data_IF_941741581941
#
_entry.id   IF_941741581941
#
_cell.length_a   1.000
_cell.length_b   1.000
_cell.length_c   1.000
_cell.angle_alpha   90.00
_cell.angle_beta   90.00
_cell.angle_gamma   90.00
#
_symmetry.space_group_name_H-M   'P 1'
#
loop_
_entity.id
_entity.type
_entity.pdbx_description
1 polymer ?
#
# COMPACT_ATOMS: atom_id res chain seq x y z
N UNK A 1 -23.58 17.04 -13.39
CA UNK A 1 -21.61 16.91 -12.87
C UNK A 1 -21.22 16.00 -14.36
N UNK A 2 -20.44 15.57 -14.88
CA UNK A 2 -19.82 15.67 -15.97
C UNK A 2 -18.71 14.40 -15.29
N UNK A 3 -19.38 13.01 -15.17
CA UNK A 3 -18.58 11.40 -14.74
C UNK A 3 -17.55 11.17 -15.93
N UNK A 4 -16.34 10.71 -15.13
CA UNK A 4 -15.53 9.61 -15.55
C UNK A 4 -16.16 8.11 -15.17
N UNK A 5 -16.67 7.43 -16.56
CA UNK A 5 -17.20 5.88 -16.68
C UNK A 5 -15.89 5.19 -17.04
N UNK A 6 -15.93 3.77 -15.87
CA UNK A 6 -14.96 3.14 -16.49
C UNK A 6 -15.81 2.16 -17.31
N UNK A 7 -15.52 1.39 -18.07
CA UNK A 7 -16.50 0.64 -19.42
C UNK A 7 -16.06 -0.57 -19.67
N UNK A 8 -14.66 -1.22 -19.28
CA UNK A 8 -14.11 -2.25 -19.21
C UNK A 8 -12.76 -2.38 -18.70
N UNK A 9 -12.30 -3.23 -17.89
CA UNK A 9 -11.33 -3.90 -17.75
C UNK A 9 -10.62 -5.30 -18.00
N UNK A 10 -9.64 -5.33 -18.37
CA UNK A 10 -9.07 -6.20 -19.01
C UNK A 10 -7.90 -6.98 -17.87
N UNK A 11 -7.57 -7.89 -17.28
CA UNK A 11 -6.20 -8.16 -16.27
C UNK A 11 -5.42 -8.79 -17.48
N UNK A 12 -4.28 -8.24 -17.35
CA UNK A 12 -3.13 -8.18 -18.21
C UNK A 12 -2.21 -9.15 -17.51
N UNK A 13 -1.90 -9.03 -16.44
CA UNK A 13 -0.74 -9.58 -15.82
C UNK A 13 -1.48 -9.95 -14.75
N UNK A 14 -1.08 -11.46 -13.88
CA UNK A 14 -1.26 -11.55 -12.32
C UNK A 14 -0.23 -12.36 -11.48
N UNK A 15 0.34 -11.65 -10.59
CA UNK A 15 1.17 -11.73 -9.81
C UNK A 15 1.20 -12.02 -8.48
N UNK A 16 2.37 -12.34 -7.81
CA UNK A 16 2.07 -12.90 -6.45
C UNK A 16 1.94 -11.54 -5.16
N UNK A 17 1.59 -10.72 -5.98
CA UNK A 17 1.95 -9.18 -4.72
C UNK A 17 1.04 -8.29 -6.03
N UNK A 18 1.10 -7.87 -6.86
CA UNK A 18 0.37 -7.19 -7.56
C UNK A 18 -0.52 -7.72 -8.96
N UNK A 19 -1.77 -7.33 -9.81
CA UNK A 19 -1.94 -7.99 -10.53
C UNK A 19 -1.99 -6.32 -11.75
N UNK A 20 -1.91 -6.22 -12.56
CA UNK A 20 -2.25 -5.28 -13.81
C UNK A 20 -3.42 -5.16 -14.31
N UNK A 21 -4.26 -4.27 -14.40
CA UNK A 21 -5.33 -4.90 -15.70
C UNK A 21 -5.07 -3.32 -16.96
N UNK A 22 -5.50 -3.53 -17.80
CA UNK A 22 -5.57 -2.45 -18.58
C UNK A 22 -7.52 -1.85 -18.81
N UNK A 23 -7.71 -0.69 -18.10
CA UNK A 23 -8.93 -0.26 -18.13
C UNK A 23 -9.60 0.90 -19.51
N UNK A 24 -11.00 0.76 -19.60
CA UNK A 24 -10.94 1.50 -20.65
C UNK A 24 -12.00 2.39 -20.01
N UNK A 25 -11.90 3.49 -20.16
CA UNK A 25 -12.47 4.73 -19.51
C UNK A 25 -13.28 5.87 -20.55
N UNK A 26 -14.28 6.20 -20.14
CA UNK A 26 -15.45 7.24 -21.18
C UNK A 26 -15.21 8.80 -20.60
N UNK A 27 -14.55 9.63 -21.12
CA UNK A 27 -14.56 10.99 -20.27
C UNK A 27 -15.65 11.80 -20.30
N UNK A 28 -15.66 12.96 -19.55
CA UNK A 28 -16.94 13.54 -19.66
C UNK A 28 -17.25 14.52 -21.54
N UNK A 29 -16.52 14.38 -22.08
CA UNK A 29 -16.54 15.01 -23.94
C UNK A 29 -17.05 13.32 -24.41
N UNK A 30 -17.22 12.65 -23.88
CA UNK A 30 -17.86 11.44 -24.49
C UNK A 30 -16.48 10.45 -25.23
N UNK A 31 -15.02 11.26 -25.09
CA UNK A 31 -13.81 10.42 -25.57
C UNK A 31 -13.74 9.19 -24.69
N UNK A 32 -12.90 8.36 -25.37
CA UNK A 32 -12.69 7.20 -24.89
C UNK A 32 -10.97 7.16 -24.54
N UNK A 33 -10.36 6.63 -23.45
CA UNK A 33 -9.09 6.81 -23.21
C UNK A 33 -8.70 5.25 -22.18
N UNK A 34 -7.14 4.95 -22.42
CA UNK A 34 -6.76 3.43 -21.54
C UNK A 34 -6.43 4.23 -20.41
N UNK A 35 -5.96 3.17 -19.31
CA UNK A 35 -5.07 3.17 -18.24
C UNK A 35 -4.64 1.89 -17.61
N UNK A 36 -3.04 1.84 -17.69
CA UNK A 36 -3.10 0.77 -16.61
C UNK A 36 -3.17 1.20 -15.50
N UNK A 37 -3.94 -0.04 -14.48
CA UNK A 37 -4.37 -0.11 -12.86
C UNK A 37 -3.92 -1.53 -12.49
N UNK A 38 -2.91 -1.01 -11.71
CA UNK A 38 -1.98 -1.62 -10.54
C UNK A 38 -2.82 -1.99 -9.33
N UNK A 39 -3.33 -3.02 -9.19
CA UNK A 39 -4.26 -3.41 -8.16
C UNK A 39 -3.03 -4.23 -6.68
N UNK A 40 -2.99 -3.53 -5.58
CA UNK A 40 -2.50 -3.42 -4.63
C UNK A 40 -3.44 -4.06 -3.69
N UNK A 41 -2.68 -4.93 -2.83
CA UNK A 41 -3.69 -5.51 -1.07
C UNK A 41 -3.63 -4.00 -0.27
N UNK A 42 -3.18 -3.55 -0.20
CA UNK A 42 -2.90 -2.15 0.79
C UNK A 42 -1.92 -2.60 1.49
N UNK A 43 -1.45 -1.40 1.96
CA UNK A 43 -0.54 -1.68 3.05
C UNK A 43 -0.10 -1.31 4.89
N UNK A 44 0.14 -1.53 5.21
CA UNK A 44 0.56 -0.62 6.96
C UNK A 44 2.12 -0.35 7.16
N UNK A 45 2.51 1.15 7.51
CA UNK A 45 3.20 0.89 8.18
C UNK A 45 3.47 1.58 10.17
N UNK A 46 4.14 1.26 10.39
CA UNK A 46 4.45 1.54 11.55
C UNK A 46 5.91 2.83 12.17
N UNK A 47 5.35 3.64 13.38
CA UNK A 47 6.33 4.50 13.44
C UNK A 47 6.99 3.91 14.91
N UNK A 48 7.32 3.39 14.97
CA UNK A 48 7.68 3.01 16.92
C UNK A 48 8.89 3.62 17.14
N UNK A 49 8.25 4.06 18.64
CA UNK A 49 8.99 5.37 19.34
C UNK A 49 8.62 4.40 20.08
N UNK A 50 10.47 4.81 20.83
CA UNK A 50 10.46 4.18 22.23
C UNK A 50 10.62 5.00 23.27
N UNK A 51 11.07 4.37 24.57
CA UNK A 51 11.05 5.18 25.96
C UNK A 51 12.00 6.73 25.59
N UNK A 52 12.97 6.60 24.72
CA UNK A 52 13.93 7.54 24.94
C UNK A 52 13.68 8.78 23.26
N UNK A 53 12.64 8.29 22.82
CA UNK A 53 11.95 9.41 21.84
C UNK A 53 12.81 9.02 20.54
N UNK A 54 13.28 7.71 20.65
CA UNK A 54 13.98 7.23 18.98
C UNK A 54 13.17 6.43 18.75
N UNK A 55 13.24 6.63 17.13
CA UNK A 55 12.38 5.50 16.21
C UNK A 55 13.37 4.44 16.11
N UNK A 56 12.55 3.53 15.46
CA UNK A 56 13.11 2.07 15.17
C UNK A 56 12.91 2.05 13.81
N UNK A 57 13.88 1.52 13.18
CA UNK A 57 14.14 1.15 11.35
C UNK A 57 14.51 0.17 11.14
N UNK A 58 14.11 -0.21 10.11
CA UNK A 58 14.48 -1.41 9.43
C UNK A 58 15.69 -0.89 8.18
N UNK A 59 16.81 -2.25 8.04
CA UNK A 59 17.10 -2.26 6.52
C UNK A 59 17.07 -3.22 6.06
N UNK A 60 16.29 -3.23 4.96
CA UNK A 60 15.59 -3.99 3.71
C UNK A 60 16.05 -3.74 2.44
N UNK A 61 16.34 -4.95 1.62
CA UNK A 61 16.62 -5.01 0.74
C UNK A 61 15.40 -5.08 -0.51
N UNK A 62 14.99 -3.98 -1.41
CA UNK A 62 14.02 -3.64 -2.35
C UNK A 62 14.62 -3.87 -3.53
N UNK A 63 14.07 -5.12 -3.83
CA UNK A 63 14.53 -5.74 -5.20
C UNK A 63 14.32 -4.70 -6.31
N UNK A 64 12.66 -3.81 -6.41
CA UNK A 64 12.50 -2.97 -7.42
C UNK A 64 13.49 -1.73 -7.92
N UNK A 65 14.19 -2.07 -6.75
CA UNK A 65 15.44 -0.29 -7.11
C UNK A 65 16.69 -1.20 -6.93
N UNK A 66 16.98 -2.58 -6.28
CA UNK A 66 18.20 -2.75 -6.55
C UNK A 66 19.08 -2.61 -5.00
N UNK A 67 18.36 -2.25 -4.12
CA UNK A 67 19.66 -1.31 -2.96
C UNK A 67 18.86 -1.96 -1.84
N UNK A 68 19.21 -1.50 -0.58
CA UNK A 68 18.77 -1.38 0.74
C UNK A 68 18.50 -0.42 1.23
N UNK A 69 17.38 -0.22 1.33
CA UNK A 69 16.62 0.83 2.12
C UNK A 69 16.73 1.22 3.60
N UNK A 70 16.78 2.05 4.17
CA UNK A 70 16.30 2.37 5.56
C UNK A 70 14.97 3.10 5.59
N UNK A 71 14.27 2.39 6.42
CA UNK A 71 12.83 2.31 6.33
C UNK A 71 11.89 2.32 7.57
N UNK A 72 11.08 2.60 8.15
CA UNK A 72 9.58 2.42 8.62
C UNK A 72 9.25 1.02 8.77
N UNK A 73 9.34 -0.05 9.60
CA UNK A 73 8.66 -1.62 9.65
C UNK A 73 7.29 -1.13 8.96
N UNK A 74 7.30 -2.21 7.89
CA UNK A 74 5.80 -1.93 6.95
C UNK A 74 5.75 -3.68 7.09
N UNK A 75 4.29 -3.53 6.66
CA UNK A 75 3.39 -5.10 6.01
C UNK A 75 2.58 -4.63 5.26
N UNK A 76 2.29 -5.93 4.33
CA UNK A 76 0.69 -5.95 3.64
C UNK A 76 -0.13 -6.44 4.55
N UNK A 77 -1.37 -5.72 3.82
CA UNK A 77 -2.84 -6.03 3.85
C UNK A 77 -3.41 -7.66 3.89
N UNK A 78 -2.34 -8.53 3.78
CA UNK A 78 -2.67 -9.68 3.53
C UNK A 78 -3.79 -10.65 4.33
N UNK A 79 -4.31 -10.58 5.34
CA UNK A 79 -5.08 -10.88 5.97
C UNK A 79 -6.21 -10.25 5.80
N UNK A 80 -7.28 -11.31 4.94
CA UNK A 80 -8.78 -10.15 4.85
C UNK A 80 -9.17 -9.95 6.24
N UNK A 81 -9.98 -9.36 6.31
CA UNK A 81 -10.72 -8.16 7.20
C UNK A 81 -10.23 -8.11 8.60
N UNK A 82 -8.77 -8.22 8.56
CA UNK A 82 -7.62 -7.59 9.43
C UNK A 82 -7.46 -6.24 9.63
N UNK A 83 -8.18 -5.76 10.94
CA UNK A 83 -7.47 -4.24 10.71
C UNK A 83 -6.55 -3.76 10.61
N UNK A 84 -5.96 -2.48 10.36
CA UNK A 84 -4.94 -1.75 10.11
C UNK A 84 -4.26 -1.80 11.38
N UNK A 85 -4.36 -1.37 12.58
CA UNK A 85 -3.91 -1.46 13.70
C UNK A 85 -3.02 -3.13 14.33
N UNK A 86 -4.15 -3.94 13.97
CA UNK A 86 -3.73 -5.62 14.16
C UNK A 86 -2.30 -5.66 13.04
N UNK A 87 -2.53 -5.81 11.78
CA UNK A 87 -1.65 -5.97 10.84
C UNK A 87 -0.67 -4.97 11.11
N UNK A 88 -0.58 -3.54 11.56
CA UNK A 88 0.87 -2.69 12.24
C UNK A 88 1.07 -3.61 13.03
N UNK A 89 0.38 -4.22 14.02
CA UNK A 89 0.97 -4.83 15.14
C UNK A 89 1.69 -6.10 15.25
N UNK A 90 1.40 -6.58 14.18
CA UNK A 90 2.08 -8.01 13.43
C UNK A 90 3.04 -8.13 12.71
N UNK A 91 2.98 -6.28 12.35
CA UNK A 91 4.02 -6.74 11.22
C UNK A 91 5.49 -5.78 12.03
N UNK A 92 5.01 -4.86 12.86
CA UNK A 92 5.96 -4.84 13.63
C UNK A 92 6.81 -5.95 15.02
N UNK A 93 6.20 -7.04 15.19
CA UNK A 93 6.63 -8.05 16.04
C UNK A 93 7.03 -9.20 15.09
N UNK A 94 6.87 -9.28 13.60
CA UNK A 94 7.21 -9.90 12.71
C UNK A 94 9.03 -9.05 12.34
N UNK A 95 8.95 -8.07 12.02
CA UNK A 95 9.90 -7.51 11.49
C UNK A 95 11.15 -7.23 12.70
N UNK A 96 11.03 -6.89 13.44
CA UNK A 96 11.44 -6.22 14.62
C UNK A 96 11.71 -7.16 15.86
N UNK A 97 10.45 -7.71 16.32
CA UNK A 97 10.36 -8.62 17.30
C UNK A 97 9.98 -7.40 18.72
N UNK A 98 9.37 -6.60 18.45
CA UNK A 98 8.88 -6.12 19.41
C UNK A 98 7.45 -5.65 19.33
N UNK A 99 6.84 -5.56 20.55
CA UNK A 99 5.52 -5.24 20.50
C UNK A 99 5.08 -3.90 21.32
N UNK A 100 4.00 -2.88 20.12
CA UNK A 100 3.61 -1.73 20.82
C UNK A 100 3.03 -1.45 22.26
N UNK A 101 2.60 -1.11 22.87
CA UNK A 101 1.69 -1.25 24.01
C UNK A 101 0.29 0.02 23.70
N UNK A 102 0.98 0.96 22.62
CA UNK A 102 -0.37 2.26 22.11
C UNK A 102 0.09 2.56 20.87
N UNK A 103 -0.82 2.30 19.91
CA UNK A 103 -1.30 2.41 18.60
C UNK A 103 -2.19 3.45 18.32
N UNK A 104 -1.70 4.14 17.23
CA UNK A 104 -2.59 5.50 16.86
C UNK A 104 -2.67 5.60 15.38
N UNK A 105 -3.62 5.69 15.00
CA UNK A 105 -3.30 6.07 13.40
C UNK A 105 -2.77 7.47 13.16
N UNK A 106 -2.08 7.80 12.58
CA UNK A 106 -1.43 9.24 12.05
C UNK A 106 -1.87 9.46 10.65
N UNK A 107 -1.77 8.74 9.55
CA UNK A 107 -2.31 8.84 8.64
C UNK A 107 -2.51 7.82 7.57
N UNK A 108 -3.36 8.21 6.14
CA UNK A 108 -3.92 7.18 5.62
C UNK A 108 -3.76 7.55 4.08
N UNK A 109 -3.40 6.97 3.12
CA UNK A 109 -2.88 7.77 1.58
C UNK A 109 -3.04 6.72 0.49
N UNK A 110 -3.05 7.25 -0.19
CA UNK A 110 -2.45 6.27 -1.89
C UNK A 110 -1.20 6.56 -2.07
N UNK A 111 -0.56 5.81 -2.27
CA UNK A 111 1.17 5.59 -2.51
C UNK A 111 1.25 6.36 -4.05
N UNK A 112 0.41 6.06 -5.20
CA UNK A 112 0.60 6.31 -6.29
C UNK A 112 -0.81 6.48 -7.28
N UNK A 113 -2.01 6.94 -7.27
CA UNK A 113 -3.00 7.51 -7.53
C UNK A 113 -3.18 7.47 -8.93
N UNK A 114 -2.41 8.00 -9.56
CA UNK A 114 -1.92 7.81 -10.62
C UNK A 114 -2.36 6.48 -11.52
N UNK A 115 -1.66 4.95 -11.29
CA UNK A 115 -2.05 4.15 -11.60
C UNK A 115 -2.03 2.90 -10.51
N UNK A 116 -1.97 3.31 -9.71
CA UNK A 116 -1.86 2.21 -8.38
C UNK A 116 -2.92 2.79 -7.52
N UNK A 117 -3.11 1.31 -6.91
CA UNK A 117 -4.47 1.69 -5.82
C UNK A 117 -3.54 1.31 -4.64
N UNK A 118 -3.00 1.03 -4.56
CA UNK A 118 -2.51 0.70 -3.08
C UNK A 118 -2.52 2.19 -2.13
N UNK A 119 -3.05 1.75 -0.83
CA UNK A 119 -3.44 2.47 -0.37
C UNK A 119 -2.49 2.34 1.21
N UNK A 120 -2.09 3.08 2.12
CA UNK A 120 -1.21 2.73 2.85
C UNK A 120 -2.29 3.11 4.24
N UNK A 121 -2.28 2.62 5.51
CA UNK A 121 -2.23 3.15 6.93
C UNK A 121 -0.92 3.42 7.50
N UNK A 122 -1.11 4.32 8.33
CA UNK A 122 0.26 5.12 9.50
C UNK A 122 -0.20 5.23 10.75
#
# INVERSE_FOLDING_TARGET
MTQFRKLAEERVYDGSLISVSRGTFEAPDGSTFNRDLVRHPGAVSIVPVDSDRSVLLVRQYRAAIDADLLEIPAGKRDVEGEPPEETARRELEEEVGVRAGRVEKLAEFYNSPGFSDEYSYV
#
